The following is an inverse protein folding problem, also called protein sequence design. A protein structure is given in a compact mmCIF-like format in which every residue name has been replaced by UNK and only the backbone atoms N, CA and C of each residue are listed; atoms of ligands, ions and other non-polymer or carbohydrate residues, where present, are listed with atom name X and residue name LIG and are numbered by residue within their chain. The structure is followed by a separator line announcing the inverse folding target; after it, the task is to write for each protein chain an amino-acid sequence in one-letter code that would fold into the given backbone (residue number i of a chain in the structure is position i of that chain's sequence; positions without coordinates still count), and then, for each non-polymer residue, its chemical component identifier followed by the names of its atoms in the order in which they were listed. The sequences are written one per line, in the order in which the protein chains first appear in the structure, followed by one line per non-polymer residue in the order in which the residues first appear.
data_IF_251363601314
#
_entry.id   IF_251363601314
#
_cell.length_a   1.000
_cell.length_b   1.000
_cell.length_c   1.000
_cell.angle_alpha   90.00
_cell.angle_beta   90.00
_cell.angle_gamma   90.00
#
_symmetry.space_group_name_H-M   'P 1'
#
loop_
_entity.id
_entity.type
_entity.pdbx_description
1 polymer ?
#
# COMPACT_ATOMS: atom_id res chain seq x y z
N UNK A 1 -12.87 -5.33 11.77
CA UNK A 1 -12.06 -6.05 10.43
C UNK A 1 -10.81 -6.91 10.66
N UNK A 2 -11.17 -7.90 10.14
CA UNK A 2 -10.20 -8.83 10.46
C UNK A 2 -8.81 -9.16 10.60
N UNK A 3 -7.84 -9.61 11.50
CA UNK A 3 -6.96 -9.25 12.17
C UNK A 3 -5.91 -9.69 10.48
N UNK A 4 -6.08 -10.49 9.75
CA UNK A 4 -5.42 -10.76 8.41
C UNK A 4 -5.45 -9.38 7.48
N UNK A 5 -6.26 -8.70 7.34
CA UNK A 5 -6.72 -7.81 6.90
C UNK A 5 -5.73 -6.20 7.24
N UNK A 6 -6.03 -5.98 8.62
CA UNK A 6 -4.94 -5.63 9.47
C UNK A 6 -4.11 -5.68 9.08
N UNK A 7 -2.91 -7.13 9.59
CA UNK A 7 -1.54 -7.25 9.43
C UNK A 7 -1.36 -6.99 7.79
N UNK A 8 -1.97 -6.84 6.67
CA UNK A 8 -1.77 -7.10 4.80
C UNK A 8 -1.78 -5.21 4.91
N UNK A 9 -2.53 -4.83 5.27
CA UNK A 9 -2.68 -3.18 5.33
C UNK A 9 -1.10 -2.64 5.99
N UNK A 10 -1.11 -3.02 7.22
CA UNK A 10 0.13 -2.62 7.94
C UNK A 10 1.60 -3.08 6.96
N UNK A 11 1.49 -4.38 6.65
CA UNK A 11 2.81 -4.59 5.68
C UNK A 11 2.99 -3.91 4.45
N UNK A 12 1.66 -3.46 3.47
CA UNK A 12 1.74 -2.77 2.58
C UNK A 12 2.10 -1.27 2.87
N UNK A 13 1.64 -0.42 4.31
CA UNK A 13 2.03 0.57 4.67
C UNK A 13 3.44 1.13 5.04
N UNK A 14 3.77 -0.29 5.82
CA UNK A 14 5.37 -0.30 5.24
C UNK A 14 6.49 -0.13 4.69
N UNK A 15 5.58 -0.63 3.80
CA UNK A 15 6.52 -1.03 2.74
C UNK A 15 6.34 0.47 1.59
N UNK A 16 5.52 1.48 1.53
CA UNK A 16 4.94 2.64 0.86
C UNK A 16 5.95 3.74 1.69
N UNK A 17 5.82 3.42 2.98
CA UNK A 17 6.86 4.33 4.01
C UNK A 17 8.30 4.09 3.08
N UNK A 18 9.19 2.92 2.96
CA UNK A 18 9.90 2.88 2.74
C UNK A 18 10.40 3.55 1.59
N UNK A 19 9.49 3.05 0.74
CA UNK A 19 9.87 3.93 -0.90
C UNK A 19 9.56 5.10 -0.73
N UNK A 20 8.38 5.65 -0.01
CA UNK A 20 8.49 7.29 0.25
C UNK A 20 9.97 7.61 0.58
N UNK A 21 10.10 7.04 1.65
CA UNK A 21 12.03 7.49 2.55
C UNK A 21 12.13 7.74 1.00
N UNK A 22 13.17 6.55 0.73
CA UNK A 22 13.60 6.01 -0.60
C UNK A 22 13.62 7.44 -1.68
N UNK A 23 12.50 7.74 -2.11
CA UNK A 23 12.32 8.77 -2.80
C UNK A 23 12.66 10.34 -2.37
N UNK A 24 12.48 10.49 -1.13
CA UNK A 24 12.57 11.46 -0.43
C UNK A 24 13.98 11.85 -0.02
N UNK A 25 14.87 10.88 -0.14
CA UNK A 25 16.36 11.37 0.16
C UNK A 25 16.94 11.26 -1.31
N UNK A 26 16.56 10.79 -2.13
CA UNK A 26 17.41 11.29 -3.33
C UNK A 26 17.83 9.95 -4.07
N UNK A 27 17.53 8.52 -3.32
CA UNK A 27 18.66 7.47 -3.66
C UNK A 27 17.61 7.13 -5.35
N UNK A 28 16.74 7.60 -5.54
CA UNK A 28 17.02 6.78 -7.03
C UNK A 28 17.66 7.56 -8.05
N UNK A 29 18.67 7.01 -8.81
CA UNK A 29 19.26 7.27 -9.27
C UNK A 29 19.19 7.67 -10.82
N UNK A 30 17.62 7.33 -11.21
CA UNK A 30 17.17 7.88 -12.70
C UNK A 30 16.02 8.26 -12.25
N UNK A 31 15.06 9.02 -13.40
CA UNK A 31 13.83 9.20 -13.38
C UNK A 31 13.18 8.15 -13.84
N UNK A 32 13.74 6.62 -14.04
CA UNK A 32 12.76 5.88 -14.77
C UNK A 32 12.71 4.86 -12.91
N UNK A 33 13.59 5.00 -12.41
CA UNK A 33 13.66 4.58 -10.71
C UNK A 33 12.59 4.98 -10.38
N UNK A 34 12.47 6.68 -10.16
CA UNK A 34 11.31 7.61 -9.66
C UNK A 34 10.46 7.06 -10.00
N UNK A 35 10.48 6.85 -11.47
CA UNK A 35 8.81 6.55 -11.81
C UNK A 35 8.73 4.96 -11.52
N UNK A 36 9.31 3.96 -11.07
CA UNK A 36 9.18 2.09 -10.93
C UNK A 36 8.53 2.59 -9.45
N UNK A 37 9.35 3.32 -8.52
CA UNK A 37 9.15 3.27 -7.14
C UNK A 37 7.50 3.98 -7.05
N UNK A 38 7.22 5.37 -7.31
CA UNK A 38 6.02 5.82 -7.71
C UNK A 38 4.91 4.95 -8.24
N UNK A 39 5.34 4.05 -8.78
CA UNK A 39 4.47 2.70 -9.74
C UNK A 39 4.18 1.95 -8.75
N UNK A 40 4.63 1.52 -7.44
CA UNK A 40 4.80 0.84 -6.67
C UNK A 40 3.73 1.14 -5.45
N UNK A 41 4.30 2.36 -4.74
CA UNK A 41 3.65 3.02 -4.17
C UNK A 41 1.83 3.17 -4.17
N UNK A 42 1.51 3.91 -5.52
CA UNK A 42 0.15 3.65 -6.10
C UNK A 42 -0.50 1.93 -5.79
N UNK A 43 0.36 1.21 -6.69
CA UNK A 43 -0.23 0.19 -6.31
C UNK A 43 -0.63 -0.37 -4.93
N UNK A 44 0.33 -0.33 -4.30
CA UNK A 44 0.15 -0.41 -2.75
C UNK A 44 -1.18 0.05 -2.28
N UNK A 45 -1.09 1.53 -2.51
CA UNK A 45 -2.28 2.27 -1.87
C UNK A 45 -3.71 1.60 -2.71
N UNK A 46 -3.70 1.49 -3.43
CA UNK A 46 -4.45 0.85 -4.46
C UNK A 46 -5.07 -0.71 -3.61
N UNK A 47 -3.92 -1.27 -3.13
CA UNK A 47 -4.45 -2.51 -2.69
C UNK A 47 -4.84 -2.49 -1.10
N UNK A 48 -4.45 -1.15 -0.66
CA UNK A 48 -4.91 -1.01 0.77
C UNK A 48 -6.77 -0.79 0.64
N UNK A 49 -6.66 -0.06 -0.24
CA UNK A 49 -8.15 0.38 -0.39
C UNK A 49 -8.86 -0.66 -0.88
N UNK A 50 -8.77 -1.66 -1.85
CA UNK A 50 -9.36 -2.75 -2.42
C UNK A 50 -9.61 -4.07 -0.83
N UNK A 51 -8.43 -3.63 -0.17
CA UNK A 51 -8.64 -4.93 1.17
C UNK A 51 -9.85 -3.89 2.30
N UNK A 52 -9.77 -2.88 2.51
CA UNK A 52 -10.50 -1.62 3.60
C UNK A 52 -11.91 -2.38 2.50
N UNK A 53 -12.10 -2.10 1.25
CA UNK A 53 -13.81 -2.26 0.97
C UNK A 53 -13.88 -3.56 0.81
N UNK A 54 -13.08 -4.80 0.59
CA UNK A 54 -13.71 -5.97 1.03
C UNK A 54 -13.98 -6.21 2.50
N UNK A 55 -13.25 -6.03 3.57
CA UNK A 55 -13.71 -6.35 4.70
C UNK A 55 -15.34 -5.36 5.13
N UNK A 56 -15.21 -4.13 4.77
CA UNK A 56 -16.67 -3.59 4.50
C UNK A 56 -17.64 -4.33 4.00
N UNK A 57 -17.37 -4.84 2.83
CA UNK A 57 -18.36 -5.77 2.44
C UNK A 57 -18.75 -6.96 2.78
N UNK A 58 -17.61 -7.50 3.56
CA UNK A 58 -17.86 -9.09 4.20
C UNK A 58 -18.65 -8.74 5.59
N UNK A 59 -18.48 -7.28 6.13
CA UNK A 59 -18.61 -7.65 7.73
C UNK A 59 -20.60 -7.08 7.08
N UNK A 60 -20.57 -5.97 6.21
CA UNK A 60 -22.03 -5.72 5.97
C UNK A 60 -23.01 -7.47 5.73
N UNK A 61 -21.89 -8.31 4.61
CA UNK A 61 -22.76 -9.97 4.55
C UNK A 61 -23.25 -10.32 5.63
N UNK A 62 -22.42 -10.53 6.47
CA UNK A 62 -23.09 -11.01 7.60
C UNK A 62 -24.49 -10.74 8.41
N UNK A 63 -24.62 -9.66 7.98
CA UNK A 63 -25.58 -8.77 8.89
C UNK A 63 -27.07 -9.14 8.02
#
# INVERSE_FOLDING_TARGET
MDRNFEYLISAYQDRIQMLSDAISVGNCSSYEEYKFACGQIRGLEAACSIIKDLASNLENADD
#
